data_IF_702433304963
#
_entry.id   IF_702433304963
#
_cell.length_a   1.000
_cell.length_b   1.000
_cell.length_c   1.000
_cell.angle_alpha   90.00
_cell.angle_beta   90.00
_cell.angle_gamma   90.00
#
_symmetry.space_group_name_H-M   'P 1'
#
loop_
_entity.id
_entity.type
_entity.pdbx_description
1 polymer ?
#
# COMPACT_ATOMS: atom_id res chain seq x y z
N UNK A 1 -21.03 -2.95 3.30
CA UNK A 1 -19.78 -3.01 3.01
C UNK A 1 -19.61 -3.01 1.86
N UNK A 2 -18.59 -1.68 1.51
CA UNK A 2 -17.36 -2.10 0.62
C UNK A 2 -16.27 -2.60 0.08
N UNK A 3 -16.46 -3.49 -1.12
CA UNK A 3 -14.90 -4.07 -0.80
C UNK A 3 -14.13 -3.22 -2.16
N UNK A 4 -12.86 -3.30 -2.07
CA UNK A 4 -12.26 -2.61 -3.57
C UNK A 4 -12.27 -3.54 -4.52
N UNK A 5 -12.44 -3.34 -5.53
CA UNK A 5 -11.62 -4.38 -6.56
C UNK A 5 -10.30 -4.77 -6.82
N UNK A 6 -10.30 -6.15 -7.13
CA UNK A 6 -8.96 -6.43 -7.84
C UNK A 6 -8.50 -6.02 -8.71
N UNK A 7 -7.16 -6.60 -9.13
CA UNK A 7 -6.34 -6.06 -10.22
C UNK A 7 -7.53 -6.62 -11.53
N UNK A 8 -7.25 -5.66 -12.56
CA UNK A 8 -7.86 -6.03 -13.45
C UNK A 8 -6.91 -6.27 -15.05
N UNK A 9 -7.14 -6.95 -15.52
CA UNK A 9 -6.59 -7.07 -16.39
C UNK A 9 -6.03 -6.14 -17.76
N UNK A 10 -4.63 -6.09 -17.95
CA UNK A 10 -4.11 -5.18 -18.80
C UNK A 10 -4.09 -4.20 -17.77
N UNK A 11 -4.48 -4.27 -16.68
CA UNK A 11 -3.71 -2.93 -15.65
C UNK A 11 -2.29 -2.53 -15.93
N UNK A 12 -2.39 -1.13 -16.15
CA UNK A 12 -0.60 -0.55 -15.86
C UNK A 12 -0.20 -0.84 -14.75
N UNK A 13 1.66 -0.84 -14.59
CA UNK A 13 1.86 -0.94 -13.04
C UNK A 13 1.09 0.44 -12.46
N UNK A 14 0.74 1.63 -12.44
CA UNK A 14 0.79 2.15 -11.74
C UNK A 14 -0.61 2.21 -11.03
N UNK A 15 -1.71 1.43 -12.05
CA UNK A 15 -3.23 1.04 -11.75
C UNK A 15 -2.67 -0.25 -10.58
N UNK A 16 -1.46 -0.97 -10.68
CA UNK A 16 -1.68 -1.99 -9.55
C UNK A 16 -1.54 -1.44 -8.29
N UNK A 17 0.22 -0.24 -8.37
CA UNK A 17 0.29 0.25 -7.22
C UNK A 17 -1.54 0.69 -6.55
N UNK A 18 -1.96 1.98 -7.15
CA UNK A 18 -3.46 2.35 -6.80
C UNK A 18 -4.05 1.74 -6.29
N UNK A 19 -4.54 0.55 -6.91
CA UNK A 19 -5.09 -0.48 -6.83
C UNK A 19 -4.83 -1.24 -5.40
N UNK A 20 -3.49 -1.52 -4.86
CA UNK A 20 -3.01 -2.21 -3.93
C UNK A 20 -3.37 -1.18 -2.82
N UNK A 21 -3.13 -0.09 -2.79
CA UNK A 21 -3.22 1.13 -1.81
C UNK A 21 -4.79 1.51 -1.47
N UNK A 22 -5.96 1.10 -2.50
CA UNK A 22 -6.98 1.11 -2.35
C UNK A 22 -7.79 -0.17 -1.36
N UNK A 23 -6.75 -1.26 -1.91
CA UNK A 23 -7.70 -2.38 -1.31
C UNK A 23 -6.70 -2.48 -0.05
N UNK A 24 -6.22 -2.18 0.42
CA UNK A 24 -5.34 -2.41 1.69
C UNK A 24 -6.25 -1.50 2.87
N UNK A 25 -6.50 -0.51 2.09
CA UNK A 25 -7.80 0.67 3.19
C UNK A 25 -8.61 0.29 3.65
N UNK A 26 -9.43 -0.83 2.92
CA UNK A 26 -10.68 -1.62 2.89
C UNK A 26 -9.78 -3.33 3.52
N UNK A 27 -8.99 -3.69 3.52
CA UNK A 27 -8.13 -5.05 4.21
C UNK A 27 -8.79 -5.71 5.35
N UNK A 28 -9.43 -4.67 6.23
CA UNK A 28 -9.77 -5.33 7.70
C UNK A 28 -11.31 -5.87 7.08
N UNK A 29 -11.91 -5.99 6.33
CA UNK A 29 -13.00 -6.21 5.92
C UNK A 29 -13.03 -7.96 4.94
N UNK A 30 -11.84 -8.15 4.76
CA UNK A 30 -11.77 -9.27 3.84
C UNK A 30 -10.40 -9.51 3.68
N UNK A 31 -9.85 -9.41 5.19
CA UNK A 31 -8.78 -9.80 5.99
C UNK A 31 -7.27 -9.94 5.02
N UNK A 32 -7.54 -8.58 4.20
CA UNK A 32 -7.09 -8.26 3.43
C UNK A 32 -6.92 -9.11 2.00
N UNK A 33 -7.05 -9.76 1.54
CA UNK A 33 -7.70 -10.97 0.60
C UNK A 33 -7.49 -10.41 -1.15
N UNK A 34 -8.21 -8.99 -1.21
CA UNK A 34 -8.29 -8.24 -2.25
C UNK A 34 -6.62 -7.57 -2.44
N UNK A 35 -5.91 -6.96 -1.21
CA UNK A 35 -5.16 -6.12 -1.35
C UNK A 35 -3.92 -7.30 -1.95
N UNK A 36 -3.53 -8.64 -1.31
CA UNK A 36 -2.64 -9.85 -1.92
C UNK A 36 -3.40 -10.10 -3.16
N UNK A 37 -3.90 -9.54 -3.78
CA UNK A 37 -4.19 -10.08 -5.30
C UNK A 37 -3.09 -9.15 -6.12
N UNK A 38 -3.00 -8.00 -5.33
CA UNK A 38 -1.57 -7.38 -6.35
C UNK A 38 -0.60 -7.36 -6.29
N UNK A 39 -0.22 -8.58 -5.17
CA UNK A 39 1.06 -8.75 -4.90
C UNK A 39 1.26 -10.55 -5.45
N UNK A 40 2.96 -10.50 -5.90
CA UNK A 40 3.61 -11.52 -6.38
C UNK A 40 3.25 -12.79 -5.41
N UNK A 41 3.50 -14.34 -5.65
CA UNK A 41 3.29 -14.97 -4.64
C UNK A 41 4.23 -14.97 -3.72
N UNK A 42 5.40 -14.43 -4.20
CA UNK A 42 6.67 -13.77 -2.95
C UNK A 42 6.35 -13.10 -2.20
N UNK A 43 5.98 -12.05 -2.89
CA UNK A 43 5.92 -10.84 -1.82
C UNK A 43 4.76 -11.12 -1.16
N UNK A 44 3.73 -12.07 -1.18
CA UNK A 44 2.20 -12.75 -0.09
C UNK A 44 2.77 -13.03 0.65
N UNK A 45 3.69 -13.93 0.63
CA UNK A 45 4.64 -14.34 1.65
C UNK A 45 5.35 -13.50 2.50
N UNK A 46 5.74 -13.05 2.21
CA UNK A 46 6.98 -12.13 2.84
C UNK A 46 6.21 -11.00 3.69
N UNK A 47 4.91 -10.30 2.97
CA UNK A 47 4.21 -8.99 3.66
C UNK A 47 3.35 -9.50 4.92
N UNK A 48 3.68 -8.63 5.80
CA UNK A 48 2.38 -8.18 7.14
C UNK A 48 1.86 -7.25 7.26
N UNK A 49 0.85 -7.26 6.96
CA UNK A 49 0.13 -6.06 6.78
C UNK A 49 -0.18 -5.02 8.30
N UNK A 50 0.12 -6.04 9.04
CA UNK A 50 -0.02 -5.80 10.49
C UNK A 50 1.01 -5.70 11.04
N UNK A 51 2.23 -5.35 10.35
CA UNK A 51 3.29 -4.97 11.48
C UNK A 51 3.69 -3.41 11.60
N UNK A 52 3.14 -2.62 10.86
CA UNK A 52 2.86 -1.44 11.13
C UNK A 52 1.80 -0.45 10.25
N UNK A 53 1.11 0.44 10.84
CA UNK A 53 0.33 0.84 10.39
C UNK A 53 0.70 2.78 10.38
N UNK A 54 0.60 3.04 8.90
CA UNK A 54 1.26 4.59 8.96
C UNK A 54 -0.15 4.94 8.53
N UNK A 55 -0.48 6.37 9.42
CA UNK A 55 -1.34 7.03 8.94
C UNK A 55 -1.33 8.46 8.66
N UNK A 56 -2.29 8.96 7.19
CA UNK A 56 -1.93 9.90 6.57
C UNK A 56 -3.23 10.95 6.82
N UNK A 57 -2.83 12.06 6.33
CA UNK A 57 -4.31 12.76 6.36
C UNK A 57 -5.22 12.41 5.71
N UNK A 58 -6.40 12.42 6.11
CA UNK A 58 -7.11 11.99 5.24
C UNK A 58 -7.40 13.45 4.16
N UNK A 59 -7.25 14.54 4.62
CA UNK A 59 -7.45 16.01 3.58
C UNK A 59 -6.88 15.32 2.39
N UNK A 60 -5.73 14.54 2.42
CA UNK A 60 -4.54 14.90 1.17
C UNK A 60 -4.29 13.40 0.95
N UNK A 61 -4.42 13.29 -0.62
CA UNK A 61 -4.23 11.38 -0.54
C UNK A 61 -3.14 11.19 -1.14
N UNK A 62 -2.26 10.02 -0.52
CA UNK A 62 -0.84 10.02 -0.91
C UNK A 62 -0.11 10.07 -2.56
N UNK A 63 0.52 10.59 -2.97
CA UNK A 63 0.93 10.59 -4.66
C UNK A 63 1.92 9.74 -4.86
N UNK A 64 1.68 8.87 -5.84
CA UNK A 64 2.42 8.05 -6.79
C UNK A 64 3.14 8.57 -7.51
N UNK A 65 4.32 8.24 -7.87
CA UNK A 65 5.70 8.67 -8.84
C UNK A 65 6.71 7.42 -8.67
N UNK A 66 7.31 7.38 -10.40
CA UNK A 66 8.12 6.83 -10.80
C UNK A 66 9.44 7.25 -10.13
N UNK A 67 10.41 6.12 -9.88
CA UNK A 67 11.21 6.72 -9.64
C UNK A 67 12.45 6.25 -10.72
N UNK A 68 13.23 6.56 -10.83
CA UNK A 68 14.25 6.48 -11.99
C UNK A 68 14.55 4.84 -12.48
N UNK A 69 15.00 3.98 -11.41
CA UNK A 69 15.31 2.82 -11.96
C UNK A 69 13.83 2.04 -12.08
N UNK A 70 12.48 2.73 -12.26
CA UNK A 70 10.95 1.66 -12.25
C UNK A 70 10.39 1.31 -11.33
N UNK A 71 10.51 1.26 -9.95
CA UNK A 71 10.26 1.18 -9.11
C UNK A 71 8.70 2.23 -8.65
N UNK A 72 8.38 2.28 -7.88
CA UNK A 72 7.27 3.31 -7.41
C UNK A 72 7.64 3.80 -6.01
N UNK A 73 7.34 5.56 -5.87
CA UNK A 73 7.05 5.54 -4.45
C UNK A 73 5.91 6.09 -4.30
N UNK A 74 5.82 5.85 -3.07
CA UNK A 74 3.88 6.50 -2.60
C UNK A 74 4.75 7.54 -1.42
N UNK A 75 3.90 8.84 -1.71
CA UNK A 75 4.44 9.88 -0.78
C UNK A 75 3.00 10.30 0.03
N UNK A 76 2.96 10.61 1.04
CA UNK A 76 1.97 10.83 1.73
C UNK A 76 2.74 11.86 3.02
N UNK A 77 1.95 13.00 3.78
CA UNK A 77 1.94 13.21 4.97
C UNK A 77 1.89 12.32 6.19
N UNK A 78 2.54 12.06 6.52
CA UNK A 78 2.33 11.25 8.34
C UNK A 78 1.91 11.93 9.06
N UNK A 79 1.04 11.53 9.81
CA UNK A 79 0.20 11.54 11.31
C UNK A 79 1.00 11.11 12.23
N UNK A 80 1.10 10.04 11.90
CA UNK A 80 1.35 8.72 13.09
C UNK A 80 1.80 7.83 12.41
N UNK A 81 1.96 6.45 13.32
CA UNK A 81 2.76 5.24 13.21
C UNK A 81 2.08 4.12 14.51
N UNK A 82 1.34 3.29 13.98
CA UNK A 82 0.61 2.21 15.20
C UNK A 82 1.40 0.78 14.89
N UNK A 83 2.13 0.47 15.69
CA UNK A 83 2.95 -0.48 15.64
C UNK A 83 2.12 -2.09 15.79
N UNK A 84 2.92 -2.72 15.96
CA UNK A 84 2.16 -4.66 15.82
C UNK A 84 1.50 -4.66 17.14
N UNK A 85 1.76 -3.96 18.12
CA UNK A 85 1.23 -4.24 20.05
C UNK A 85 -0.27 -3.19 19.95
N UNK A 86 -0.16 -2.19 18.66
CA UNK A 86 -1.41 -1.66 18.51
C UNK A 86 -1.26 -0.32 19.55
N UNK A 87 0.48 0.12 19.69
CA UNK A 87 0.36 1.68 20.36
C UNK A 87 0.72 2.76 19.42
N UNK A 88 0.39 3.75 19.34
CA UNK A 88 0.09 4.95 18.41
C UNK A 88 1.47 5.86 18.94
N UNK A 89 2.25 6.36 17.69
CA UNK A 89 3.31 7.36 18.21
C UNK A 89 2.87 8.13 17.11
N UNK A 90 2.29 9.59 17.50
CA UNK A 90 2.27 10.51 16.97
C UNK A 90 3.47 11.03 15.96
N UNK A 91 3.52 11.42 15.02
CA UNK A 91 4.60 12.02 14.02
C UNK A 91 5.35 13.23 14.41
N UNK A 92 5.32 13.98 14.08
CA UNK A 92 6.42 15.12 14.32
C UNK A 92 5.75 15.95 13.20
N UNK A 93 5.65 17.09 13.36
CA UNK A 93 5.33 18.32 12.03
C UNK A 93 6.33 18.32 11.07
N UNK A 94 5.19 17.88 9.55
CA UNK A 94 6.42 17.85 8.36
C UNK A 94 6.68 16.37 8.08
N UNK A 95 6.01 15.48 9.30
CA UNK A 95 6.71 13.99 8.86
C UNK A 95 6.27 13.50 7.94
N UNK A 96 6.68 12.52 6.84
CA UNK A 96 6.82 12.12 5.38
C UNK A 96 6.45 10.88 5.58
N UNK A 97 5.74 10.00 4.97
CA UNK A 97 5.47 8.48 4.57
C UNK A 97 6.47 8.28 3.12
N UNK A 98 7.31 7.46 3.27
CA UNK A 98 7.87 7.12 1.92
C UNK A 98 7.92 6.18 1.74
N UNK A 99 7.18 4.81 0.64
CA UNK A 99 7.29 3.56 0.65
C UNK A 99 7.58 3.70 -0.53
N UNK A 100 8.51 2.59 -1.04
CA UNK A 100 8.92 2.07 -2.09
C UNK A 100 8.43 0.49 -2.51
N UNK A 101 8.07 0.96 -3.68
CA UNK A 101 7.30 -0.44 -4.34
C UNK A 101 7.75 -1.11 -5.71
N UNK A 102 8.42 -2.37 -5.78
CA UNK A 102 8.96 -2.48 -6.80
C UNK A 102 8.01 -3.63 -7.84
N UNK A 103 7.72 -3.63 -8.80
CA UNK A 103 6.83 -4.05 -9.95
C UNK A 103 7.55 -4.83 -10.96
N UNK A 104 7.20 -6.43 -11.47
CA UNK A 104 7.75 -6.99 -12.06
C UNK A 104 6.08 -7.71 -13.07
N UNK A 105 6.47 -8.08 -14.05
CA UNK A 105 5.03 -9.20 -14.84
C UNK A 105 5.50 -10.57 -14.13
N UNK A 106 3.92 -11.48 -14.33
CA UNK A 106 4.22 -12.28 -14.23
C UNK A 106 4.15 -13.45 -15.42
N UNK A 107 3.59 -14.83 -14.81
CA UNK A 107 3.82 -15.35 -16.05
C UNK A 107 2.96 -15.53 -17.18
N UNK A 108 1.56 -14.59 -16.89
CA UNK A 108 0.83 -14.03 -18.10
C UNK A 108 0.68 -12.77 -18.43
N UNK A 109 2.19 -12.02 -18.53
CA UNK A 109 2.32 -10.98 -18.46
C UNK A 109 1.94 -9.10 -17.68
N UNK A 110 1.23 -9.87 -16.68
CA UNK A 110 0.38 -8.97 -15.84
C UNK A 110 1.42 -7.98 -14.92
N UNK A 111 0.97 -7.29 -14.54
CA UNK A 111 2.09 -6.44 -13.38
C UNK A 111 1.60 -6.55 -12.01
N UNK A 112 2.50 -6.96 -10.98
CA UNK A 112 2.45 -7.39 -9.99
C UNK A 112 3.26 -6.64 -9.14
N UNK A 113 2.70 -6.54 -7.56
CA UNK A 113 4.19 -6.06 -6.66
C UNK A 113 5.10 -7.06 -6.30
N UNK A 114 5.86 -6.84 -6.30
CA UNK A 114 7.25 -8.06 -5.91
C UNK A 114 7.99 -7.75 -4.63
N UNK A 115 8.04 -6.21 -4.53
CA UNK A 115 8.39 -5.36 -3.15
C UNK A 115 8.02 -4.48 -2.55
N UNK A 116 7.36 -4.10 -1.46
CA UNK A 116 6.92 -3.38 -1.39
C UNK A 116 7.13 -3.52 0.71
N UNK A 117 6.99 -2.28 1.22
CA UNK A 117 7.28 -2.25 2.47
C UNK A 117 6.16 -3.03 3.50
N UNK A 118 6.55 -3.02 4.58
CA UNK A 118 5.39 -4.25 5.57
C UNK A 118 4.67 -3.19 6.10
N UNK A 119 3.40 -3.56 6.75
CA UNK A 119 2.28 -2.63 7.26
C UNK A 119 1.47 -2.03 5.97
N UNK A 120 0.71 -1.22 6.73
CA UNK A 120 -0.38 -0.82 5.37
C UNK A 120 -0.52 0.80 5.89
N UNK A 121 -0.91 1.78 4.82
CA UNK A 121 -1.08 3.39 4.61
C UNK A 121 -2.45 3.41 5.09
N UNK A 122 -3.10 4.02 5.72
CA UNK A 122 -4.65 4.27 6.78
C UNK A 122 -4.54 5.58 6.21
N UNK A 123 -6.30 6.48 6.03
CA UNK A 123 -6.12 7.50 6.22
C UNK A 123 -6.66 7.73 7.59
N UNK A 124 -5.99 9.01 8.16
CA UNK A 124 -6.90 8.94 9.57
C UNK A 124 -7.54 10.40 9.74
N UNK A 125 -8.76 10.41 10.05
CA UNK A 125 -10.12 11.24 9.67
C UNK A 125 -10.28 11.40 11.21
N UNK A 126 -10.98 12.24 11.86
CA UNK A 126 -11.69 12.57 12.64
C UNK A 126 -12.71 13.31 12.65
#
# INVERSE_FOLDING_TARGET
>A
IETAPGPGEGDSAEDIVNGFLRAAIAGFSDDFATAKQFLSDHAVAQWRPLATVSAYSGSTEPQVSVAANGSFTVTSGQVGVLDSLGVFTPAQEGATYDGEFSLATNSTGQWRIVGLPQGILLPFSR
#
